data_IF_933632851408
#
_entry.id   IF_933632851408
#
_cell.length_a   1.000
_cell.length_b   1.000
_cell.length_c   1.000
_cell.angle_alpha   90.00
_cell.angle_beta   90.00
_cell.angle_gamma   90.00
#
_symmetry.space_group_name_H-M   'P 1'
#
loop_
_entity.id
_entity.type
_entity.pdbx_description
1 polymer ?
#
# COMPACT_ATOMS: atom_id res chain seq x y z
N UNK A 1 -8.55 7.23 26.51
CA UNK A 1 -8.63 5.62 25.70
C UNK A 1 -8.11 6.38 24.57
N UNK A 2 -6.74 5.22 24.31
CA UNK A 2 -5.84 5.73 23.02
C UNK A 2 -6.64 6.03 21.85
N UNK A 3 -6.13 6.73 21.10
CA UNK A 3 -6.85 6.64 19.40
C UNK A 3 -5.46 5.65 18.67
N UNK A 4 -6.05 4.55 17.96
CA UNK A 4 -5.24 3.63 17.60
C UNK A 4 -5.05 4.27 15.88
N UNK A 5 -3.87 4.40 15.09
CA UNK A 5 -4.04 4.46 13.76
C UNK A 5 -3.56 3.01 12.77
N UNK A 6 -4.37 2.78 11.77
CA UNK A 6 -4.50 1.30 11.54
C UNK A 6 -4.54 1.94 10.00
N UNK A 7 -3.75 1.62 9.19
CA UNK A 7 -3.14 1.38 7.93
C UNK A 7 -3.45 0.28 7.01
N UNK A 8 -4.44 -0.19 6.05
CA UNK A 8 -4.71 -1.07 5.48
C UNK A 8 -4.15 -0.75 4.09
N UNK A 9 -3.22 -1.72 3.43
CA UNK A 9 -2.40 -1.52 2.31
C UNK A 9 -2.71 -2.87 1.43
N UNK A 10 -2.61 -2.88 0.32
CA UNK A 10 -2.96 -3.54 -0.75
C UNK A 10 -4.78 -3.37 -1.15
N UNK A 11 -5.42 -2.61 -0.62
CA UNK A 11 -6.55 -2.03 -0.76
C UNK A 11 -6.90 -2.08 -3.05
N UNK A 12 -7.57 -2.97 -3.49
CA UNK A 12 -8.20 -2.91 -4.35
C UNK A 12 -9.64 -1.99 -4.65
N UNK A 13 -10.00 -2.08 -5.87
CA UNK A 13 -11.87 -1.79 -6.21
C UNK A 13 -12.73 -2.37 -5.78
N UNK A 14 -13.60 -1.16 -5.48
CA UNK A 14 -15.27 -2.35 -5.21
C UNK A 14 -15.58 -3.27 -6.09
N UNK A 15 -14.96 -3.02 -7.63
CA UNK A 15 -15.18 -3.82 -8.50
C UNK A 15 -15.18 -5.72 -8.32
N UNK A 16 -13.88 -5.44 -7.35
CA UNK A 16 -14.06 -6.72 -6.78
C UNK A 16 -14.73 -6.86 -5.78
N UNK A 17 -15.77 -7.79 -5.88
CA UNK A 17 -16.82 -7.86 -4.27
C UNK A 17 -15.88 -8.38 -2.90
N UNK A 18 -15.06 -9.28 -3.50
CA UNK A 18 -14.45 -10.48 -2.68
C UNK A 18 -13.39 -9.43 -1.77
N UNK A 19 -12.63 -8.95 -2.24
CA UNK A 19 -11.81 -7.50 -1.87
C UNK A 19 -12.21 -6.65 -1.30
N UNK A 20 -13.27 -6.13 -1.60
CA UNK A 20 -14.26 -5.41 -0.60
C UNK A 20 -14.85 -5.69 0.53
N UNK A 21 -15.50 -6.87 0.38
CA UNK A 21 -15.90 -7.97 1.29
C UNK A 21 -14.87 -7.91 3.11
N UNK A 22 -13.80 -8.00 2.25
CA UNK A 22 -12.85 -8.28 3.48
C UNK A 22 -12.34 -7.24 4.24
N UNK A 23 -12.13 -5.64 2.81
CA UNK A 23 -12.00 -4.43 4.15
C UNK A 23 -13.13 -4.06 4.87
N UNK A 24 -14.32 -4.34 4.27
CA UNK A 24 -15.40 -4.26 5.07
C UNK A 24 -15.60 -4.78 6.27
N UNK A 25 -15.45 -6.16 6.19
CA UNK A 25 -15.58 -7.15 7.62
C UNK A 25 -14.30 -6.79 8.62
N UNK A 26 -12.85 -6.63 8.10
CA UNK A 26 -12.03 -5.57 9.10
C UNK A 26 -12.07 -4.83 9.25
N UNK A 27 -12.83 -3.44 8.93
CA UNK A 27 -12.85 -2.29 9.66
C UNK A 27 -13.85 -2.60 10.34
N UNK A 28 -15.18 -3.61 10.38
CA UNK A 28 -16.67 -3.49 11.24
C UNK A 28 -15.87 -4.60 12.17
N UNK A 29 -15.09 -5.31 12.42
CA UNK A 29 -14.09 -6.05 13.13
C UNK A 29 -13.63 -5.76 14.34
N UNK A 30 -12.38 -4.68 13.82
CA UNK A 30 -11.50 -3.83 14.67
C UNK A 30 -12.68 -2.90 15.13
N UNK A 31 -13.56 -2.06 14.43
CA UNK A 31 -14.01 -1.15 14.85
C UNK A 31 -15.33 -1.59 16.37
N UNK A 32 -15.77 -3.07 16.35
CA UNK A 32 -16.12 -3.12 17.17
C UNK A 32 -15.38 -3.37 18.79
N UNK A 33 -13.88 -4.35 18.42
CA UNK A 33 -12.76 -4.22 19.93
C UNK A 33 -12.06 -2.23 20.03
N UNK A 34 -12.08 -1.92 18.89
CA UNK A 34 -11.68 -0.30 19.08
C UNK A 34 -12.28 0.52 18.61
N UNK A 35 -13.21 1.04 19.24
CA UNK A 35 -14.35 1.77 18.07
C UNK A 35 -13.32 3.14 18.13
N UNK A 36 -12.60 3.81 18.52
CA UNK A 36 -11.57 4.72 18.14
C UNK A 36 -10.63 4.63 17.57
N UNK A 37 -11.00 3.94 16.62
CA UNK A 37 -9.75 3.27 15.71
C UNK A 37 -9.81 4.73 14.31
N UNK A 38 -8.60 4.82 14.36
CA UNK A 38 -8.54 5.71 12.63
C UNK A 38 -7.80 4.91 11.43
N UNK A 39 -8.87 4.54 10.86
CA UNK A 39 -8.30 3.93 9.48
C UNK A 39 -8.07 4.91 8.76
N UNK A 40 -6.84 4.49 7.44
CA UNK A 40 -5.93 4.64 6.45
C UNK A 40 -5.63 3.85 5.02
N UNK A 41 -6.49 3.76 4.22
CA UNK A 41 -6.31 2.72 3.45
C UNK A 41 -6.09 3.28 1.97
N UNK A 42 -4.80 2.08 1.34
CA UNK A 42 -3.81 2.57 0.63
C UNK A 42 -4.02 1.64 -0.52
N UNK A 43 -4.97 2.61 -1.60
CA UNK A 43 -4.90 1.38 -2.79
C UNK A 43 -3.95 1.42 -3.33
N UNK A 44 -4.48 0.33 -4.61
CA UNK A 44 -3.43 -0.53 -5.21
C UNK A 44 -2.99 0.56 -6.30
N UNK A 45 -3.92 1.52 -6.78
CA UNK A 45 -3.86 2.31 -7.78
C UNK A 45 -3.26 3.78 -7.51
N UNK A 46 -2.72 4.14 -8.39
CA UNK A 46 -1.58 5.62 -8.36
C UNK A 46 -2.50 6.77 -8.74
N UNK A 47 -2.53 7.62 -8.16
CA UNK A 47 -3.07 9.16 -8.27
C UNK A 47 -3.40 9.19 -9.86
N UNK A 48 -2.27 9.06 -11.06
CA UNK A 48 -2.41 9.30 -12.05
C UNK A 48 -3.23 7.58 -13.06
N UNK A 49 -3.90 6.86 -12.41
CA UNK A 49 -4.85 5.63 -12.57
C UNK A 49 -6.15 6.42 -12.59
N UNK A 50 -6.90 6.56 -13.67
CA UNK A 50 -8.26 6.54 -14.01
C UNK A 50 -9.26 6.29 -13.24
N UNK A 51 -9.31 5.03 -12.66
CA UNK A 51 -9.91 3.95 -11.98
C UNK A 51 -9.69 4.73 -10.80
N UNK A 52 -8.50 4.97 -10.30
CA UNK A 52 -7.93 5.30 -9.08
C UNK A 52 -9.82 6.15 -8.42
N UNK A 53 -9.93 7.37 -8.86
CA UNK A 53 -11.29 8.16 -8.63
C UNK A 53 -12.57 7.22 -8.40
N UNK A 54 -12.79 6.74 -8.96
CA UNK A 54 -13.68 5.84 -8.79
C UNK A 54 -13.93 4.62 -8.58
N UNK A 55 -12.66 4.16 -7.12
CA UNK A 55 -12.93 2.76 -7.29
C UNK A 55 -12.86 2.20 -5.84
N UNK A 56 -13.54 3.22 -5.07
CA UNK A 56 -13.93 3.44 -3.53
C UNK A 56 -14.99 4.09 -3.31
N UNK A 57 -16.42 4.22 -3.97
CA UNK A 57 -17.37 4.54 -4.12
C UNK A 57 -17.99 3.98 -2.53
N UNK A 58 -17.97 2.87 -2.68
CA UNK A 58 -18.99 1.82 -2.04
C UNK A 58 -18.18 1.89 -0.31
N UNK A 59 -16.80 1.80 -0.43
CA UNK A 59 -16.48 2.05 0.87
C UNK A 59 -16.29 3.30 1.11
N UNK A 60 -16.07 4.33 0.74
CA UNK A 60 -16.51 5.48 0.86
C UNK A 60 -17.63 5.68 1.76
N UNK A 61 -19.00 5.87 1.17
CA UNK A 61 -20.19 5.58 1.65
C UNK A 61 -20.63 4.36 3.03
N UNK A 62 -19.76 3.65 2.93
CA UNK A 62 -20.04 3.26 4.16
C UNK A 62 -19.10 3.03 5.74
N UNK A 63 -18.01 4.21 5.10
CA UNK A 63 -17.00 4.41 6.16
C UNK A 63 -16.29 6.16 5.75
N UNK A 64 -17.28 7.15 5.40
CA UNK A 64 -17.10 8.22 5.43
C UNK A 64 -16.16 8.97 6.20
N UNK A 65 -15.68 8.66 6.92
CA UNK A 65 -14.81 9.08 8.05
C UNK A 65 -13.16 8.65 7.59
N UNK A 66 -13.50 7.68 6.72
CA UNK A 66 -11.47 6.81 6.18
C UNK A 66 -10.95 7.43 5.28
N UNK A 67 -10.02 7.73 4.99
CA UNK A 67 -8.86 9.08 4.11
C UNK A 67 -8.33 7.61 3.78
N UNK A 68 -8.63 7.59 2.06
CA UNK A 68 -7.86 6.54 1.21
C UNK A 68 -7.37 7.35 0.63
N UNK A 69 -5.98 6.76 0.34
CA UNK A 69 -4.48 7.31 0.02
C UNK A 69 -4.78 6.47 -2.04
N UNK A 70 -3.66 7.06 -2.65
CA UNK A 70 -3.35 6.54 -3.43
C UNK A 70 -1.70 5.65 -3.66
N UNK A 71 -2.49 4.93 -4.33
CA UNK A 71 -0.63 3.65 -3.94
C UNK A 71 0.78 4.92 -4.26
N UNK A 72 1.76 4.91 -3.49
CA UNK A 72 2.60 5.53 -4.04
C UNK A 72 4.06 5.14 -4.97
N UNK A 73 3.24 3.61 -4.87
CA UNK A 73 4.29 2.82 -6.04
C UNK A 73 3.04 2.72 -7.69
N UNK A 74 3.57 3.49 -8.57
CA UNK A 74 2.55 3.37 -9.91
C UNK A 74 1.82 1.59 -10.17
N UNK A 75 1.01 1.37 -10.52
CA UNK A 75 0.44 0.43 -10.28
C UNK A 75 1.13 -0.65 -11.46
N UNK A 76 1.75 -1.46 -11.32
CA UNK A 76 2.33 -2.58 -12.22
C UNK A 76 1.81 -3.17 -13.44
N UNK A 77 0.27 -2.95 -13.21
CA UNK A 77 -0.71 -3.65 -14.62
C UNK A 77 -0.65 -3.06 -15.57
N UNK A 78 -0.49 -1.35 -14.90
CA UNK A 78 0.00 -0.50 -16.32
C UNK A 78 1.15 -0.80 -16.86
N UNK A 79 2.21 -1.21 -16.43
CA UNK A 79 3.62 -0.98 -16.70
C UNK A 79 3.39 -2.86 -17.27
N UNK A 80 3.52 -3.44 -16.89
CA UNK A 80 3.03 -4.90 -17.39
C UNK A 80 1.95 -4.38 -19.01
N UNK A 81 1.12 -4.34 -19.26
CA UNK A 81 0.70 -3.65 -20.14
C UNK A 81 0.80 -2.71 -21.63
N UNK A 82 1.77 -1.87 -21.17
CA UNK A 82 2.60 -1.19 -22.23
C UNK A 82 4.02 -2.20 -22.67
N UNK A 83 3.95 -1.78 -23.66
CA UNK A 83 5.24 -2.26 -24.84
C UNK A 83 6.44 -1.93 -24.64
N UNK A 84 6.93 -1.63 -23.23
CA UNK A 84 7.89 -0.82 -22.99
C UNK A 84 9.48 -1.93 -23.14
N UNK A 85 10.58 -1.12 -23.86
CA UNK A 85 11.51 -2.13 -23.90
C UNK A 85 11.85 -2.28 -22.40
N UNK A 86 12.78 -3.85 -22.78
CA UNK A 86 13.25 -4.20 -21.54
C UNK A 86 14.05 -3.15 -20.36
N UNK A 87 15.12 -2.65 -21.02
CA UNK A 87 15.55 -1.50 -20.47
C UNK A 87 14.58 -1.08 -19.18
N UNK A 88 13.52 -0.26 -19.72
CA UNK A 88 12.90 0.70 -18.54
C UNK A 88 12.05 -0.25 -17.81
N UNK A 89 11.93 -1.62 -18.06
CA UNK A 89 11.26 -2.10 -16.79
C UNK A 89 12.77 -2.34 -15.98
N UNK A 90 13.84 -3.22 -16.47
CA UNK A 90 15.23 -2.88 -14.88
C UNK A 90 15.13 -1.92 -14.97
N UNK A 91 15.02 -0.35 -15.24
CA UNK A 91 15.28 0.80 -14.71
C UNK A 91 14.19 1.11 -13.54
N UNK A 92 13.25 0.90 -13.92
CA UNK A 92 12.05 0.91 -12.92
C UNK A 92 12.38 -0.14 -11.59
N UNK A 93 13.24 -1.10 -11.81
CA UNK A 93 13.29 -2.38 -10.98
C UNK A 93 14.12 -1.65 -10.00
N UNK A 94 15.08 -1.41 -10.96
CA UNK A 94 16.21 -1.16 -10.36
C UNK A 94 16.19 0.44 -9.05
N UNK A 95 15.06 1.76 -9.94
CA UNK A 95 14.52 2.37 -9.04
C UNK A 95 13.95 1.87 -8.37
N UNK A 96 12.99 1.21 -8.20
CA UNK A 96 12.32 0.28 -6.88
C UNK A 96 12.86 -0.01 -5.90
N UNK A 97 14.17 -0.57 -6.61
CA UNK A 97 15.44 -1.53 -5.19
C UNK A 97 15.97 -0.25 -4.66
N UNK A 98 16.59 0.79 -5.50
CA UNK A 98 16.98 1.63 -4.87
C UNK A 98 16.32 2.81 -4.37
N UNK A 99 14.95 2.87 -4.36
CA UNK A 99 13.89 3.50 -3.70
C UNK A 99 13.83 2.53 -2.17
N UNK A 100 14.06 1.24 -2.33
CA UNK A 100 14.44 0.86 -1.07
C UNK A 100 15.91 1.45 -0.08
N UNK A 101 16.88 1.32 -1.08
CA UNK A 101 18.04 0.77 -0.39
C UNK A 101 18.59 2.64 -0.42
N UNK A 102 18.37 3.55 -1.56
CA UNK A 102 19.03 4.88 -1.87
C UNK A 102 18.00 6.15 -1.34
N UNK A 103 16.70 5.75 -1.56
CA UNK A 103 16.27 7.05 -1.45
C UNK A 103 15.82 7.36 0.22
N UNK A 104 17.08 8.33 0.46
CA UNK A 104 17.07 9.38 0.37
C UNK A 104 15.59 9.73 0.87
N UNK A 105 15.49 10.12 2.56
CA UNK A 105 14.13 10.49 3.37
C UNK A 105 13.63 11.51 2.36
N UNK A 106 14.05 12.59 1.61
CA UNK A 106 13.24 13.94 0.43
C UNK A 106 12.13 13.44 -0.16
N UNK A 107 12.57 13.07 -1.03
CA UNK A 107 11.57 12.73 -2.55
C UNK A 107 10.56 11.78 -1.82
N UNK A 108 10.16 10.74 -0.67
CA UNK A 108 9.35 10.23 -0.53
C UNK A 108 8.27 10.81 0.44
N UNK A 109 8.78 11.60 1.67
CA UNK A 109 8.04 12.30 2.39
C UNK A 109 6.92 13.45 1.94
N UNK A 110 6.80 13.53 0.57
CA UNK A 110 5.91 14.02 -0.45
C UNK A 110 4.62 13.30 -0.08
N UNK A 111 4.41 11.70 -0.25
CA UNK A 111 3.55 11.11 -0.79
C UNK A 111 2.69 10.75 0.78
N UNK A 112 1.53 11.30 0.56
CA UNK A 112 0.33 11.33 1.79
C UNK A 112 0.37 10.02 2.15
N UNK A 113 0.20 8.92 1.31
CA UNK A 113 -0.02 7.31 2.02
C UNK A 113 1.23 7.11 2.39
N UNK A 114 2.51 7.71 2.13
CA UNK A 114 3.75 6.87 2.91
C UNK A 114 3.79 7.79 4.64
N UNK A 115 3.18 8.58 4.48
CA UNK A 115 3.50 9.76 5.83
C UNK A 115 1.91 9.23 6.22
N UNK A 116 1.20 8.69 6.08
CA UNK A 116 -0.11 7.59 6.73
C UNK A 116 0.61 6.51 7.18
N UNK A 117 1.50 5.93 6.26
CA UNK A 117 2.04 4.63 6.67
C UNK A 117 3.01 4.34 7.84
N UNK A 118 3.54 5.81 7.77
CA UNK A 118 4.66 6.01 9.08
C UNK A 118 4.15 6.51 10.11
N UNK A 119 2.79 7.16 10.12
CA UNK A 119 1.92 7.56 11.36
C UNK A 119 1.40 5.92 11.86
N UNK A 120 1.30 4.82 11.30
CA UNK A 120 0.15 3.93 11.81
C UNK A 120 0.82 3.33 12.85
N UNK A 121 0.15 2.84 13.48
CA UNK A 121 0.62 2.01 14.63
C UNK A 121 0.45 0.51 14.22
N UNK A 122 -0.54 0.15 13.42
CA UNK A 122 -0.18 -1.00 13.14
C UNK A 122 -0.86 -1.27 11.28
N UNK A 123 0.35 -1.63 10.31
CA UNK A 123 -0.18 -2.15 9.12
C UNK A 123 -1.04 -3.15 9.06
N UNK A 124 -1.98 -2.90 8.08
CA UNK A 124 -2.45 -5.01 7.43
C UNK A 124 -2.85 -5.05 6.29
N UNK A 125 -2.41 -6.09 5.60
CA UNK A 125 -2.73 -6.29 4.49
C UNK A 125 -4.42 -6.53 4.15
N UNK A 126 -4.88 -6.14 3.42
CA UNK A 126 -6.09 -6.34 2.79
C UNK A 126 -6.39 -7.86 2.30
N UNK A 127 -5.13 -8.65 2.30
CA UNK A 127 -5.11 -10.67 1.97
C UNK A 127 -5.55 -10.71 0.32
N UNK A 128 -6.10 -11.66 0.46
CA UNK A 128 -6.04 -12.05 -0.86
C UNK A 128 -5.33 -12.29 -2.11
N UNK A 129 -5.65 -12.75 -3.67
CA UNK A 129 -4.60 -13.92 -4.13
C UNK A 129 -3.08 -12.96 -4.76
N UNK A 130 -2.75 -12.24 -3.93
CA UNK A 130 -1.60 -11.33 -4.01
C UNK A 130 -0.50 -11.83 -3.12
N UNK A 131 -0.60 -12.67 -2.26
CA UNK A 131 0.15 -13.50 -1.78
C UNK A 131 0.47 -14.94 -2.64
N UNK A 132 0.09 -14.76 -3.43
CA UNK A 132 0.46 -16.62 -4.30
C UNK A 132 1.89 -16.29 -5.45
N UNK A 133 2.68 -17.03 -5.06
CA UNK A 133 3.66 -17.22 -5.78
C UNK A 133 3.57 -17.71 -7.20
N UNK A 134 3.46 -18.02 -8.14
CA UNK A 134 3.82 -19.22 -9.10
C UNK A 134 5.52 -19.15 -9.02
N UNK A 135 5.85 -20.41 -9.25
CA UNK A 135 7.25 -19.97 -9.04
C UNK A 135 8.36 -19.45 -10.33
N UNK A 136 7.53 -18.42 -10.57
CA UNK A 136 8.38 -17.35 -11.90
C UNK A 136 8.84 -16.07 -11.28
N UNK A 137 10.05 -15.41 -11.89
CA UNK A 137 10.08 -14.03 -11.62
C UNK A 137 9.11 -13.18 -11.35
N UNK A 138 8.14 -13.52 -12.57
CA UNK A 138 7.57 -12.42 -12.75
C UNK A 138 6.16 -12.37 -11.61
N UNK A 139 5.90 -13.98 -11.00
CA UNK A 139 5.13 -13.39 -9.79
C UNK A 139 6.02 -13.44 -8.27
N UNK A 140 7.20 -13.61 -8.20
CA UNK A 140 8.28 -12.98 -6.89
C UNK A 140 8.08 -11.13 -7.37
N UNK A 141 8.06 -10.83 -8.43
CA UNK A 141 7.97 -9.51 -8.22
C UNK A 141 6.62 -8.95 -8.22
N UNK A 142 5.44 -9.55 -8.46
CA UNK A 142 3.89 -9.10 -7.72
C UNK A 142 4.08 -9.48 -6.41
N UNK A 143 4.43 -9.95 -5.83
CA UNK A 143 4.59 -10.45 -4.35
C UNK A 143 5.35 -9.22 -3.50
N UNK A 144 6.62 -9.03 -4.29
CA UNK A 144 7.51 -7.86 -3.44
C UNK A 144 6.67 -6.59 -3.63
N UNK A 145 6.37 -6.23 -4.60
CA UNK A 145 5.22 -4.96 -4.90
C UNK A 145 4.22 -4.78 -4.06
N UNK A 146 3.51 -5.76 -3.47
CA UNK A 146 2.29 -6.09 -2.59
C UNK A 146 2.73 -6.29 -1.45
N UNK A 147 4.03 -6.86 -1.10
CA UNK A 147 4.95 -6.98 0.36
C UNK A 147 5.00 -5.57 0.65
N UNK A 148 5.94 -5.01 -0.44
CA UNK A 148 7.16 -3.69 -0.29
C UNK A 148 6.50 -2.05 1.10
N UNK A 149 5.00 -2.62 0.91
CA UNK A 149 4.57 -1.48 1.61
C UNK A 149 4.98 -1.80 3.04
N UNK A 150 4.17 -3.18 3.58
CA UNK A 150 4.54 -3.65 4.60
C UNK A 150 5.72 -4.10 5.07
N UNK A 151 6.83 -4.48 4.26
CA UNK A 151 8.04 -4.60 4.07
C UNK A 151 8.79 -3.15 4.61
N UNK A 152 8.28 -2.28 4.32
CA UNK A 152 8.67 -0.96 4.77
C UNK A 152 8.61 -0.51 6.04
N UNK A 153 7.37 -0.50 6.26
CA UNK A 153 6.97 -0.48 7.85
C UNK A 153 8.08 -1.37 8.56
N UNK A 154 8.10 -2.12 8.62
CA UNK A 154 9.11 -2.99 9.74
C UNK A 154 10.59 -2.81 9.50
N UNK A 155 11.10 -2.65 8.25
CA UNK A 155 12.36 -1.62 8.02
C UNK A 155 12.54 -0.35 8.82
N UNK A 156 11.47 0.24 8.84
CA UNK A 156 11.61 1.87 9.64
C UNK A 156 11.61 1.33 10.79
N UNK A 157 10.60 0.81 11.57
CA UNK A 157 10.90 0.41 13.07
C UNK A 157 11.99 0.00 13.66
N UNK A 158 13.18 -0.95 12.41
CA UNK A 158 14.41 -1.56 12.67
C UNK A 158 15.60 -0.28 12.73
N UNK A 159 15.08 -0.07 11.41
CA UNK A 159 16.49 1.40 10.84
C UNK A 159 16.77 2.59 12.59
N UNK A 160 15.84 2.73 13.07
CA UNK A 160 16.51 3.74 14.22
C UNK A 160 17.74 2.78 14.81
N UNK A 161 18.01 2.38 15.00
CA UNK A 161 19.02 1.71 15.44
C UNK A 161 20.04 1.65 14.75
N UNK A 162 20.04 1.65 13.58
CA UNK A 162 21.71 1.13 12.83
C UNK A 162 22.00 2.93 12.52
N UNK A 163 21.22 4.37 12.79
CA UNK A 163 22.08 4.99 12.39
C UNK A 163 21.54 6.04 13.46
N UNK A 164 22.63 6.40 14.54
CA UNK A 164 22.16 7.74 15.21
C UNK A 164 22.10 8.93 15.24
N UNK A 165 20.78 9.40 14.80
CA UNK A 165 20.63 10.89 14.15
C UNK A 165 21.31 11.85 15.44
N UNK A 166 22.67 12.37 14.90
CA UNK A 166 23.54 13.26 15.20
C UNK A 166 22.77 14.92 14.66
#
# INVERSE_FOLDING_TARGET
MEEYKIAIVNCWSDSDKGGSAIIFGMIKSIRKVIPKAHFSLISMYSQSDPKYERAYRHLKRAFPDIHIYSSPIPNSRFIFRLKFPYKKRIWRLMSSLCLLILCSRKFIFKNEAVKALQEADVVLSAGGHYLRTSRSIKSLFGLYFTAYLAIRKALWNVWPFIWPIS
#
